data_IF_907807918201
#
_entry.id   IF_907807918201
#
_cell.length_a   1.000
_cell.length_b   1.000
_cell.length_c   1.000
_cell.angle_alpha   90.00
_cell.angle_beta   90.00
_cell.angle_gamma   90.00
#
_symmetry.space_group_name_H-M   'P 1'
#
loop_
_entity.id
_entity.type
_entity.pdbx_description
1 polymer ?
#
# COMPACT_ATOMS: atom_id res chain seq x y z
N UNK A 1 49.04 7.82 28.73
CA UNK A 1 49.76 7.13 27.21
C UNK A 1 48.13 6.06 26.65
N UNK A 2 48.27 6.18 25.16
CA UNK A 2 47.34 5.56 24.84
C UNK A 2 47.60 5.35 23.32
N UNK A 3 47.50 3.34 23.70
CA UNK A 3 48.34 3.20 22.26
C UNK A 3 46.95 2.26 21.38
N UNK A 4 47.60 3.15 19.87
CA UNK A 4 46.48 3.09 18.72
C UNK A 4 47.07 1.57 18.42
N UNK A 5 45.84 0.80 17.96
CA UNK A 5 45.91 -0.69 17.31
C UNK A 5 45.25 -0.25 15.82
N UNK A 6 46.38 -0.26 15.30
CA UNK A 6 46.30 -0.42 13.84
C UNK A 6 45.44 -1.16 13.43
N UNK A 7 44.71 -1.41 12.18
CA UNK A 7 43.75 -2.52 11.84
C UNK A 7 44.31 -2.78 10.56
N UNK A 8 44.79 -3.72 10.10
CA UNK A 8 44.89 -4.09 8.54
C UNK A 8 43.97 -3.60 7.51
N UNK A 9 44.34 -3.30 6.24
CA UNK A 9 43.90 -3.04 4.81
C UNK A 9 43.81 -4.66 4.17
N UNK A 10 43.26 -5.06 4.02
CA UNK A 10 42.54 -5.95 3.01
C UNK A 10 42.68 -5.60 1.57
N UNK A 11 43.60 -6.03 0.60
CA UNK A 11 42.83 -4.89 -0.96
C UNK A 11 41.67 -6.11 -1.18
N UNK A 12 41.56 -5.32 -2.45
CA UNK A 12 39.82 -5.65 -3.36
C UNK A 12 40.61 -6.05 -4.55
N UNK A 13 39.87 -7.33 -4.64
CA UNK A 13 39.73 -8.27 -5.51
C UNK A 13 38.82 -7.89 -7.06
N UNK A 14 39.83 -7.59 -7.83
CA UNK A 14 39.63 -7.19 -9.40
C UNK A 14 38.04 -8.17 -10.43
N UNK A 15 37.01 -7.94 -10.42
CA UNK A 15 36.16 -8.95 -10.97
C UNK A 15 36.38 -8.57 -12.51
N UNK A 16 37.02 -9.51 -13.53
CA UNK A 16 37.46 -9.07 -14.71
C UNK A 16 35.98 -9.46 -15.37
N UNK A 17 36.13 -8.51 -16.63
CA UNK A 17 34.68 -8.17 -17.60
C UNK A 17 35.14 -9.49 -18.84
N UNK A 18 33.69 -9.90 -19.07
CA UNK A 18 34.01 -10.96 -20.28
C UNK A 18 33.13 -10.16 -21.34
N UNK A 19 34.72 -10.58 -22.68
CA UNK A 19 35.02 -9.48 -24.03
C UNK A 19 33.26 -10.48 -24.84
N UNK A 20 33.18 -9.46 -25.77
CA UNK A 20 31.98 -9.75 -26.73
C UNK A 20 32.45 -10.05 -27.77
N UNK A 21 32.04 -11.27 -28.26
CA UNK A 21 31.89 -12.11 -29.15
C UNK A 21 31.24 -11.04 -30.25
N UNK A 22 31.57 -11.07 -31.51
CA UNK A 22 31.06 -10.41 -32.90
C UNK A 22 30.48 -12.14 -33.50
N UNK A 23 29.60 -12.40 -34.09
CA UNK A 23 28.98 -12.83 -35.14
C UNK A 23 28.61 -12.26 -36.36
N UNK A 24 29.92 -12.95 -37.56
CA UNK A 24 29.57 -11.99 -39.05
C UNK A 24 28.24 -12.96 -39.47
N UNK A 25 27.41 -12.38 -40.71
CA UNK A 25 26.74 -13.34 -41.50
C UNK A 25 27.32 -13.87 -42.78
N UNK A 26 26.94 -14.84 -43.01
CA UNK A 26 26.86 -15.67 -44.34
C UNK A 26 25.99 -16.78 -44.81
N UNK A 27 25.15 -16.52 -45.42
CA UNK A 27 25.19 -17.72 -46.47
C UNK A 27 23.96 -17.39 -47.51
N UNK A 28 23.71 -16.85 -48.52
CA UNK A 28 22.50 -17.04 -49.55
C UNK A 28 22.41 -17.72 -50.17
N UNK A 29 21.05 -18.41 -50.24
CA UNK A 29 20.77 -19.76 -51.03
C UNK A 29 18.94 -19.49 -51.30
N UNK A 30 18.62 -20.06 -52.38
CA UNK A 30 17.52 -19.33 -53.36
C UNK A 30 16.11 -20.23 -52.83
N UNK A 31 15.20 -19.68 -53.26
CA UNK A 31 13.93 -19.76 -53.55
C UNK A 31 13.54 -20.61 -54.62
N UNK A 32 12.31 -21.49 -54.61
CA UNK A 32 11.55 -21.50 -55.05
C UNK A 32 9.92 -21.80 -54.79
N UNK A 33 9.62 -21.20 -55.80
CA UNK A 33 7.81 -21.44 -56.63
C UNK A 33 6.85 -21.45 -55.88
N UNK A 34 5.78 -20.97 -56.20
CA UNK A 34 4.41 -21.15 -55.73
C UNK A 34 3.76 -22.18 -55.66
N UNK A 35 2.41 -22.59 -55.07
CA UNK A 35 1.21 -23.23 -55.04
C UNK A 35 0.22 -22.29 -54.78
N UNK A 36 -1.02 -22.84 -55.83
CA UNK A 36 -2.06 -21.78 -56.17
C UNK A 36 -2.93 -22.07 -54.89
N UNK A 37 -3.60 -20.93 -54.54
CA UNK A 37 -5.53 -21.00 -53.31
C UNK A 37 -6.28 -21.67 -53.92
N UNK A 38 -7.56 -22.35 -52.80
CA UNK A 38 -8.57 -22.93 -53.24
C UNK A 38 -9.22 -21.74 -52.62
N UNK A 39 -10.31 -20.90 -52.80
CA UNK A 39 -11.48 -20.17 -52.47
C UNK A 39 -12.38 -20.84 -51.85
N UNK A 40 -12.72 -20.56 -50.38
CA UNK A 40 -13.78 -20.95 -49.63
C UNK A 40 -14.45 -19.35 -49.08
N UNK A 41 -15.91 -19.44 -49.72
CA UNK A 41 -16.80 -18.88 -49.08
C UNK A 41 -16.73 -18.48 -47.57
N UNK A 42 -17.49 -17.34 -47.71
CA UNK A 42 -18.07 -16.68 -46.13
C UNK A 42 -18.92 -16.99 -45.00
N UNK A 43 -18.48 -18.31 -44.09
CA UNK A 43 -19.49 -18.55 -43.19
C UNK A 43 -19.55 -17.26 -41.80
N UNK A 44 -20.81 -17.58 -40.66
CA UNK A 44 -21.06 -16.06 -40.79
C UNK A 44 -20.63 -16.10 -39.32
N UNK A 45 -20.89 -14.78 -38.87
CA UNK A 45 -20.32 -13.91 -37.66
C UNK A 45 -20.63 -14.58 -36.49
N UNK A 46 -19.18 -14.35 -35.63
CA UNK A 46 -19.00 -15.04 -34.52
C UNK A 46 -19.40 -13.42 -33.68
N UNK A 47 -19.97 -13.64 -32.83
CA UNK A 47 -20.08 -12.22 -31.80
C UNK A 47 -18.40 -11.99 -31.21
N UNK A 48 -18.04 -11.07 -31.78
CA UNK A 48 -16.94 -10.25 -30.82
C UNK A 48 -17.29 -9.63 -29.74
N UNK A 49 -17.28 -10.30 -28.81
CA UNK A 49 -17.08 -9.97 -27.66
C UNK A 49 -16.23 -8.68 -27.06
N UNK A 50 -17.32 -7.78 -26.29
CA UNK A 50 -17.00 -6.50 -26.73
C UNK A 50 -15.87 -5.61 -25.04
N UNK A 51 -15.03 -7.06 -24.77
CA UNK A 51 -13.62 -6.76 -23.86
C UNK A 51 -12.93 -5.45 -23.99
N UNK A 52 -12.72 -4.89 -25.31
CA UNK A 52 -12.26 -3.81 -26.06
C UNK A 52 -12.11 -2.64 -25.14
N UNK A 53 -13.32 -2.37 -24.87
CA UNK A 53 -13.69 -0.83 -24.49
C UNK A 53 -13.13 -0.03 -23.00
N UNK A 54 -12.95 -1.15 -22.39
CA UNK A 54 -12.49 -0.69 -20.86
C UNK A 54 -11.11 -0.42 -20.52
N UNK A 55 -10.63 -0.86 -21.64
CA UNK A 55 -8.94 -0.93 -21.14
C UNK A 55 -8.43 0.70 -21.96
N UNK A 56 -8.98 0.90 -23.50
CA UNK A 56 -8.68 2.04 -23.66
C UNK A 56 -9.21 3.32 -23.01
N UNK A 57 -10.46 3.80 -22.51
CA UNK A 57 -10.88 4.34 -21.67
C UNK A 57 -10.11 4.64 -20.62
N UNK A 58 -9.81 3.46 -19.80
CA UNK A 58 -8.80 3.80 -18.30
C UNK A 58 -7.44 4.36 -19.12
N UNK A 59 -6.72 4.55 -20.32
CA UNK A 59 -5.42 4.67 -20.33
C UNK A 59 -5.90 6.33 -20.88
N UNK A 60 -6.99 6.86 -21.47
CA UNK A 60 -6.80 8.10 -22.12
C UNK A 60 -7.27 8.55 -20.27
N UNK A 61 -7.98 8.45 -19.43
CA UNK A 61 -8.06 9.04 -18.39
C UNK A 61 -6.86 9.50 -17.52
N UNK A 62 -6.26 8.14 -17.89
CA UNK A 62 -4.70 8.33 -17.26
C UNK A 62 -3.74 9.27 -17.57
N UNK A 63 -4.03 9.48 -18.92
CA UNK A 63 -3.44 10.59 -19.66
C UNK A 63 -4.01 11.83 -19.49
N UNK A 64 -5.17 12.32 -19.45
CA UNK A 64 -5.32 13.50 -18.75
C UNK A 64 -5.35 13.29 -17.59
N UNK A 65 -4.96 12.81 -16.46
CA UNK A 65 -4.92 13.50 -15.20
C UNK A 65 -3.07 13.75 -14.88
N UNK A 66 -2.68 12.64 -15.93
CA UNK A 66 -1.11 13.34 -15.95
C UNK A 66 -0.87 14.36 -16.76
N UNK A 67 -1.50 14.58 -18.03
CA UNK A 67 -1.35 16.12 -18.30
C UNK A 67 -1.98 17.48 -17.55
N UNK A 68 -3.14 17.35 -16.92
CA UNK A 68 -3.49 18.39 -16.18
C UNK A 68 -2.30 18.64 -14.88
N UNK A 69 -1.64 17.48 -14.38
CA UNK A 69 -0.97 18.08 -12.95
C UNK A 69 0.30 18.57 -13.60
N UNK A 70 0.95 18.06 -15.16
CA UNK A 70 2.12 19.02 -15.94
C UNK A 70 1.49 20.03 -16.45
N UNK A 71 0.07 20.34 -17.10
CA UNK A 71 -0.17 21.56 -17.20
C UNK A 71 -0.10 22.81 -15.75
N UNK A 72 -0.64 22.23 -14.78
CA UNK A 72 -0.90 22.92 -13.52
C UNK A 72 0.12 23.06 -12.86
N UNK A 73 1.26 22.62 -13.47
CA UNK A 73 2.71 22.93 -12.67
C UNK A 73 3.41 23.90 -13.53
N UNK A 74 3.39 23.87 -14.54
CA UNK A 74 3.99 24.69 -15.47
C UNK A 74 3.25 26.25 -15.44
N UNK A 75 1.91 26.10 -15.15
CA UNK A 75 1.13 27.36 -14.69
C UNK A 75 1.86 28.24 -13.35
N UNK A 76 2.18 27.26 -11.95
CA UNK A 76 2.29 27.58 -10.82
C UNK A 76 3.92 28.11 -10.87
N UNK A 77 4.69 27.36 -12.07
CA UNK A 77 5.97 27.86 -12.16
C UNK A 77 6.43 29.00 -12.51
N UNK A 78 5.00 29.46 -14.04
CA UNK A 78 5.32 30.79 -14.01
C UNK A 78 4.76 31.64 -13.49
N UNK A 79 3.64 32.05 -12.83
CA UNK A 79 3.20 32.25 -11.79
C UNK A 79 3.73 33.03 -10.46
N UNK A 80 5.10 31.76 -9.92
CA UNK A 80 6.14 31.99 -9.29
C UNK A 80 6.97 32.85 -9.86
N UNK A 81 7.77 32.91 -11.02
CA UNK A 81 8.69 33.92 -11.32
C UNK A 81 7.99 35.30 -12.27
N UNK A 82 6.25 35.46 -11.99
CA UNK A 82 6.15 36.62 -12.15
C UNK A 82 5.91 37.27 -10.93
N UNK A 83 5.89 36.78 -9.91
CA UNK A 83 5.86 36.98 -8.32
C UNK A 83 6.99 37.53 -7.88
N UNK A 84 8.50 36.90 -8.46
CA UNK A 84 9.79 37.38 -7.89
C UNK A 84 10.33 38.17 -9.09
N UNK A 85 9.88 38.60 -10.39
CA UNK A 85 9.66 40.11 -10.83
C UNK A 85 10.64 39.56 -11.97
N UNK A 86 10.62 38.33 -12.35
CA UNK A 86 11.69 37.87 -13.57
C UNK A 86 10.57 37.58 -14.52
N UNK A 87 9.60 37.84 -14.82
CA UNK A 87 8.60 37.67 -16.21
C UNK A 87 7.65 38.76 -15.92
N UNK A 88 7.13 39.24 -16.80
CA UNK A 88 6.35 40.37 -16.66
C UNK A 88 5.05 40.19 -16.35
N UNK A 89 4.63 38.86 -17.12
CA UNK A 89 3.52 38.24 -17.65
C UNK A 89 3.30 36.34 -17.24
N UNK A 90 2.54 36.16 -16.73
CA UNK A 90 2.38 34.88 -16.87
C UNK A 90 2.37 33.69 -18.35
N UNK A 91 3.45 33.59 -19.04
CA UNK A 91 2.87 32.89 -20.31
C UNK A 91 1.75 31.65 -20.42
N UNK A 92 1.71 31.17 -19.42
CA UNK A 92 0.85 30.34 -19.27
C UNK A 92 -0.62 30.39 -18.57
N UNK A 93 -0.89 31.75 -18.89
CA UNK A 93 -2.32 31.98 -17.81
C UNK A 93 -3.30 31.13 -18.40
N UNK A 94 -3.34 31.88 -19.46
CA UNK A 94 -4.70 30.96 -20.41
C UNK A 94 -4.82 29.41 -21.02
N UNK A 95 -3.89 29.07 -20.31
CA UNK A 95 -3.50 27.27 -20.91
C UNK A 95 -5.17 26.80 -20.10
N UNK A 96 -5.65 26.15 -20.84
CA UNK A 96 -7.02 25.31 -20.24
C UNK A 96 -6.56 24.22 -19.95
N UNK A 97 -6.91 23.74 -18.60
CA UNK A 97 -6.59 22.39 -18.16
C UNK A 97 -7.56 21.60 -18.62
N UNK A 98 -6.85 20.15 -18.93
CA UNK A 98 -8.16 19.37 -19.40
C UNK A 98 -9.11 19.25 -18.11
N UNK A 99 -10.57 18.94 -18.32
CA UNK A 99 -11.81 18.61 -17.46
C UNK A 99 -11.14 16.95 -16.92
N UNK A 100 -11.95 17.74 -15.59
CA UNK A 100 -11.04 16.36 -14.84
C UNK A 100 -12.32 15.56 -15.26
N UNK A 101 -11.63 13.80 -15.65
CA UNK A 101 -12.92 13.13 -16.09
C UNK A 101 -13.71 12.84 -14.89
N UNK A 102 -15.46 12.84 -14.72
CA UNK A 102 -15.96 11.99 -13.98
C UNK A 102 -15.26 10.99 -13.48
N UNK A 103 -14.13 10.87 -12.18
CA UNK A 103 -14.25 9.48 -12.05
C UNK A 103 -15.48 8.86 -10.59
N UNK A 104 -16.23 8.20 -11.65
CA UNK A 104 -16.68 7.24 -10.67
C UNK A 104 -15.69 6.76 -9.67
N UNK A 105 -16.05 7.14 -8.41
CA UNK A 105 -14.98 6.55 -7.24
C UNK A 105 -14.47 4.80 -7.68
N UNK A 106 -13.26 4.39 -7.41
CA UNK A 106 -13.08 3.12 -8.01
C UNK A 106 -13.91 2.64 -6.43
N UNK A 107 -14.81 1.52 -6.35
CA UNK A 107 -15.49 1.63 -5.80
C UNK A 107 -14.24 0.31 -4.63
N UNK A 108 -14.11 0.52 -3.38
CA UNK A 108 -13.64 -0.28 -2.37
C UNK A 108 -14.22 -1.57 -2.86
N UNK A 109 -12.94 -1.99 -2.01
CA UNK A 109 -12.80 -4.08 -1.95
C UNK A 109 -14.15 -4.57 -1.21
N UNK A 110 -15.94 -5.28 -1.66
CA UNK A 110 -16.13 -5.95 -0.96
C UNK A 110 -15.94 -6.65 0.25
N UNK A 111 -16.65 -6.90 1.43
CA UNK A 111 -15.78 -7.97 2.55
C UNK A 111 -15.48 -9.26 2.06
N UNK A 112 -16.33 -9.93 1.19
CA UNK A 112 -16.10 -11.16 0.53
C UNK A 112 -14.63 -10.73 -0.19
N UNK A 113 -14.39 -9.61 -1.22
CA UNK A 113 -13.02 -9.91 -2.05
C UNK A 113 -12.06 -9.50 -0.82
N UNK A 114 -12.45 -8.55 0.29
CA UNK A 114 -11.21 -8.49 1.41
C UNK A 114 -10.57 -9.88 2.04
N UNK A 115 -12.16 -10.62 2.36
CA UNK A 115 -11.26 -11.78 2.68
C UNK A 115 -11.00 -12.34 1.75
N UNK A 116 -11.19 -12.71 0.78
CA UNK A 116 -10.54 -13.58 -0.30
C UNK A 116 -9.00 -13.36 -1.01
N UNK A 117 -8.90 -12.19 -0.97
CA UNK A 117 -7.40 -11.07 -0.86
C UNK A 117 -6.45 -11.40 0.56
N UNK A 118 -7.28 -11.28 1.87
CA UNK A 118 -6.58 -11.84 3.18
C UNK A 118 -6.19 -13.51 3.09
N UNK A 119 -6.65 -14.17 2.16
CA UNK A 119 -6.62 -15.69 2.31
C UNK A 119 -5.20 -16.11 1.16
N UNK A 120 -5.12 -15.31 0.56
CA UNK A 120 -3.90 -15.62 -0.53
C UNK A 120 -2.44 -15.96 0.19
N UNK A 121 -2.03 -15.12 1.10
CA UNK A 121 -0.47 -15.64 2.03
C UNK A 121 -0.67 -16.85 2.90
N UNK A 122 -0.13 -17.47 2.21
CA UNK A 122 0.48 -18.91 2.49
C UNK A 122 0.87 -18.74 4.68
N UNK A 123 0.29 -19.14 5.22
CA UNK A 123 0.14 -18.68 6.73
C UNK A 123 1.14 -20.05 7.31
N UNK A 124 1.81 -20.75 6.61
CA UNK A 124 2.70 -21.77 6.82
C UNK A 124 3.95 -21.46 6.58
N UNK A 125 4.22 -20.70 5.63
CA UNK A 125 5.75 -19.59 5.77
C UNK A 125 5.94 -18.44 6.20
N UNK A 126 6.58 -17.95 6.99
CA UNK A 126 7.02 -17.07 7.78
C UNK A 126 6.93 -15.79 6.99
N UNK A 127 7.06 -15.51 5.70
CA UNK A 127 6.88 -14.31 5.09
C UNK A 127 5.56 -14.95 4.71
N UNK A 128 4.33 -15.43 4.40
CA UNK A 128 3.44 -15.43 4.45
C UNK A 128 2.29 -15.02 5.89
N UNK A 129 3.16 -15.81 6.70
CA UNK A 129 2.42 -14.71 8.20
C UNK A 129 2.56 -13.43 8.43
N UNK A 130 3.73 -12.88 8.08
CA UNK A 130 4.04 -11.13 7.63
C UNK A 130 2.95 -10.76 6.80
N UNK A 131 2.65 -11.51 5.55
CA UNK A 131 2.25 -10.96 4.73
C UNK A 131 0.49 -10.57 5.13
N UNK A 132 0.06 -11.67 5.73
CA UNK A 132 -1.23 -11.67 6.31
C UNK A 132 -1.34 -10.32 7.68
N UNK A 133 -0.16 -10.06 8.14
CA UNK A 133 -0.50 -9.22 9.18
C UNK A 133 -0.30 -7.81 8.25
N UNK A 134 0.64 -7.73 7.41
CA UNK A 134 0.56 -6.34 6.85
C UNK A 134 -0.66 -6.66 6.49
N UNK A 135 -1.68 -7.25 5.39
CA UNK A 135 -3.15 -6.82 4.96
C UNK A 135 -4.03 -6.74 5.83
N UNK A 136 -3.99 -7.15 7.36
CA UNK A 136 -5.06 -7.46 8.43
C UNK A 136 -4.69 -5.84 8.79
N UNK A 137 -3.25 -5.08 9.13
CA UNK A 137 -3.09 -3.81 9.44
C UNK A 137 -3.49 -2.81 8.52
N UNK A 138 -3.21 -3.06 7.27
CA UNK A 138 -3.53 -2.24 6.03
C UNK A 138 -5.04 -1.80 6.33
N UNK A 139 -6.08 -3.27 6.29
CA UNK A 139 -7.13 -2.94 6.55
C UNK A 139 -8.14 -1.90 7.45
N UNK A 140 -7.64 -2.81 9.20
CA UNK A 140 -7.74 -2.20 10.29
C UNK A 140 -7.58 -0.81 10.41
N UNK A 141 -6.41 -0.27 10.03
CA UNK A 141 -5.98 0.79 10.22
C UNK A 141 -5.92 2.17 8.85
N UNK A 142 -6.32 1.68 8.20
CA UNK A 142 -6.40 2.33 6.78
C UNK A 142 -5.08 3.02 6.69
N UNK A 143 -3.88 3.01 7.11
CA UNK A 143 -3.01 3.84 6.76
C UNK A 143 -2.03 3.38 5.34
N UNK A 144 -1.64 4.94 5.20
CA UNK A 144 -0.99 4.93 3.43
C UNK A 144 0.56 3.59 3.63
N UNK A 145 0.82 3.73 2.76
CA UNK A 145 1.34 2.58 2.21
C UNK A 145 2.76 2.90 2.75
N UNK A 146 3.67 4.35 2.74
CA UNK A 146 4.25 4.83 3.08
C UNK A 146 4.31 5.26 4.43
N UNK A 147 3.34 5.40 5.56
CA UNK A 147 3.15 5.11 7.02
C UNK A 147 3.43 3.70 7.71
N UNK A 148 2.48 2.63 6.65
CA UNK A 148 2.91 1.49 7.59
C UNK A 148 4.33 1.07 7.56
N UNK A 149 4.96 1.08 6.36
CA UNK A 149 6.43 0.83 6.24
C UNK A 149 7.37 1.51 7.26
N UNK A 150 7.07 2.25 7.65
CA UNK A 150 7.73 3.39 8.97
C UNK A 150 7.33 2.83 10.03
N UNK A 151 6.51 1.93 10.17
CA UNK A 151 6.28 1.56 11.78
C UNK A 151 7.51 0.95 12.75
N UNK A 152 7.93 1.57 13.62
CA UNK A 152 8.41 0.61 14.68
C UNK A 152 8.21 0.09 15.15
N UNK A 153 8.21 -0.92 16.54
CA UNK A 153 8.14 -1.97 17.15
C UNK A 153 7.69 -0.98 18.13
N UNK A 154 8.07 0.10 18.09
CA UNK A 154 7.69 0.93 19.44
C UNK A 154 6.48 1.88 19.28
N UNK A 155 6.08 1.83 18.01
CA UNK A 155 4.83 2.47 17.54
C UNK A 155 3.15 1.34 17.74
N UNK A 156 3.72 0.09 18.65
CA UNK A 156 2.60 -0.50 18.62
C UNK A 156 2.17 -0.51 20.12
N UNK A 157 1.31 -0.40 20.51
CA UNK A 157 0.62 -0.38 21.84
C UNK A 157 -0.44 -1.83 21.86
N UNK A 158 -0.09 -2.78 21.95
CA UNK A 158 -0.83 -4.21 21.99
C UNK A 158 -1.85 -3.89 22.92
N UNK A 159 -1.17 -3.84 24.22
CA UNK A 159 -2.12 -3.88 25.16
C UNK A 159 -3.15 -2.32 25.42
N UNK A 160 -2.86 -1.43 24.87
CA UNK A 160 -3.57 -0.50 24.39
C UNK A 160 -4.87 -0.38 23.26
N UNK A 161 -4.23 -1.80 22.15
CA UNK A 161 -4.83 -1.72 21.15
C UNK A 161 -4.75 -0.52 19.68
N UNK A 162 -3.55 0.27 20.06
CA UNK A 162 -3.63 1.26 19.01
C UNK A 162 -2.46 0.95 18.73
N UNK A 163 -2.20 2.07 17.41
CA UNK A 163 -0.40 1.74 16.51
C UNK A 163 -0.26 3.51 16.35
N UNK A 164 0.76 3.79 16.67
CA UNK A 164 0.99 5.33 16.63
C UNK A 164 1.80 5.20 15.06
N UNK A 165 0.90 6.32 14.08
CA UNK A 165 1.20 6.25 13.13
C UNK A 165 2.02 7.79 13.18
N UNK A 166 3.63 7.83 12.99
CA UNK A 166 4.36 8.81 12.89
C UNK A 166 4.57 9.52 11.63
N UNK A 167 4.96 10.98 11.57
CA UNK A 167 4.82 11.69 10.56
C UNK A 167 4.03 11.39 9.14
N UNK A 168 2.39 11.39 9.45
CA UNK A 168 1.53 11.32 8.48
C UNK A 168 1.87 12.25 7.60
N UNK A 169 1.02 12.67 6.50
CA UNK A 169 0.95 13.74 5.17
C UNK A 169 1.16 14.98 5.95
N UNK A 170 2.26 15.80 5.93
CA UNK A 170 1.76 17.49 5.94
C UNK A 170 2.46 17.27 7.99
N UNK A 171 3.75 16.06 8.12
CA UNK A 171 4.29 16.16 9.71
C UNK A 171 3.60 15.88 10.84
N UNK A 172 2.16 15.96 10.29
CA UNK A 172 1.36 14.84 11.94
C UNK A 172 1.33 13.88 12.07
N UNK A 173 1.74 13.81 13.14
CA UNK A 173 1.39 12.15 14.17
C UNK A 173 -0.32 12.26 14.59
N UNK A 174 -0.50 10.39 14.35
CA UNK A 174 -1.74 10.56 14.88
C UNK A 174 -1.82 8.58 15.65
N UNK A 175 -2.70 9.00 16.75
CA UNK A 175 -2.98 7.72 16.97
C UNK A 175 -3.98 6.41 16.32
N UNK A 176 -4.02 5.47 15.88
CA UNK A 176 -5.57 4.62 15.55
C UNK A 176 -5.84 3.44 16.65
N UNK A 177 -6.53 2.94 16.77
CA UNK A 177 -7.30 2.10 16.91
C UNK A 177 -7.01 0.81 16.22
N UNK A 178 -6.64 -0.68 16.60
CA UNK A 178 -6.19 -1.49 16.19
C UNK A 178 -6.77 -2.26 16.37
N UNK A 179 -8.10 -3.19 15.66
CA UNK A 179 -8.69 -4.29 15.94
C UNK A 179 -8.80 -5.62 16.47
N UNK A 180 -9.19 -6.15 17.11
CA UNK A 180 -9.06 -7.75 17.47
C UNK A 180 -7.87 -8.58 16.81
N UNK A 181 -8.75 -8.89 15.56
CA UNK A 181 -8.34 -9.39 14.04
C UNK A 181 -7.05 -9.25 13.99
N UNK A 182 -6.74 -8.26 14.12
CA UNK A 182 -5.20 -7.49 13.34
C UNK A 182 -4.50 -7.79 14.20
N UNK A 183 -4.54 -7.44 15.74
CA UNK A 183 -3.48 -7.52 16.40
C UNK A 183 -2.97 -9.24 16.74
N UNK A 184 -4.55 -9.94 16.97
CA UNK A 184 -3.99 -11.17 16.66
C UNK A 184 -2.82 -11.88 15.75
N UNK A 185 -3.02 -11.28 14.33
CA UNK A 185 -2.05 -11.39 13.39
C UNK A 185 -0.83 -11.01 14.10
N UNK A 186 -0.66 -9.52 13.84
CA UNK A 186 -0.09 -9.19 14.85
C UNK A 186 1.16 -9.72 15.77
N UNK A 187 0.66 -9.81 16.37
CA UNK A 187 1.12 -11.08 17.68
C UNK A 187 1.77 -12.52 16.97
N UNK A 188 0.86 -13.38 16.19
CA UNK A 188 1.33 -14.21 15.67
C UNK A 188 2.86 -13.75 15.08
N UNK A 189 2.77 -12.87 14.24
CA UNK A 189 3.87 -12.67 13.42
C UNK A 189 4.88 -12.00 14.27
N UNK A 190 4.90 -11.31 15.36
CA UNK A 190 5.93 -10.99 16.02
C UNK A 190 6.49 -12.14 16.89
N UNK A 191 5.65 -13.16 17.51
CA UNK A 191 6.34 -14.30 18.10
C UNK A 191 6.46 -15.42 17.42
N UNK A 192 6.31 -15.69 15.94
CA UNK A 192 6.38 -16.93 15.10
C UNK A 192 7.55 -16.39 13.89
N UNK A 193 7.42 -15.41 13.43
CA UNK A 193 7.83 -15.20 11.95
C UNK A 193 8.88 -14.16 11.87
N UNK A 194 8.47 -12.90 12.75
CA UNK A 194 9.23 -11.80 12.87
C UNK A 194 10.74 -12.16 13.18
N UNK A 195 11.03 -13.23 14.09
CA UNK A 195 12.19 -13.77 14.57
C UNK A 195 13.17 -14.49 13.71
N UNK A 196 12.41 -15.39 12.84
CA UNK A 196 13.00 -16.16 12.19
C UNK A 196 13.40 -15.36 10.56
N UNK A 197 13.31 -13.89 10.74
CA UNK A 197 13.39 -13.26 9.60
C UNK A 197 14.38 -12.06 9.53
N UNK A 198 14.51 -11.38 11.05
CA UNK A 198 15.49 -10.82 11.65
C UNK A 198 16.79 -11.06 11.88
N UNK A 199 17.77 -10.32 10.58
CA UNK A 199 19.22 -10.76 10.45
C UNK A 199 19.77 -9.78 11.39
N UNK A 200 19.49 -8.41 11.89
CA UNK A 200 20.04 -7.90 13.44
C UNK A 200 19.01 -7.41 14.12
N UNK A 201 19.68 -7.45 15.58
CA UNK A 201 18.74 -7.54 16.49
C UNK A 201 18.60 -6.14 16.80
N UNK A 202 19.11 -5.39 16.27
CA UNK A 202 18.88 -3.49 16.78
C UNK A 202 17.66 -3.38 15.79
N UNK A 203 17.26 -3.95 14.38
CA UNK A 203 16.59 -3.00 13.28
C UNK A 203 14.90 -2.82 14.38
N UNK A 204 14.67 -1.60 14.09
CA UNK A 204 13.04 -1.57 15.02
C UNK A 204 12.54 -1.21 14.04
N UNK A 205 12.57 -1.88 12.84
CA UNK A 205 11.07 -2.16 12.02
C UNK A 205 10.08 -2.79 12.55
N UNK A 206 8.89 -2.65 12.71
CA UNK A 206 7.94 -3.31 12.71
C UNK A 206 7.45 -4.44 11.73
N UNK A 207 7.48 -4.26 10.29
CA UNK A 207 7.70 -5.49 9.64
C UNK A 207 8.93 -5.35 8.59
N UNK A 208 9.93 -6.33 8.41
CA UNK A 208 10.76 -6.66 7.87
C UNK A 208 10.29 -7.28 6.28
N UNK A 209 11.48 -7.34 5.50
CA UNK A 209 11.48 -7.85 4.02
C UNK A 209 12.16 -9.28 4.48
N UNK A 210 12.16 -10.31 2.97
CA UNK A 210 13.02 -11.13 3.56
C UNK A 210 14.55 -11.41 3.44
N UNK A 211 14.93 -10.25 3.92
CA UNK A 211 16.10 -10.18 3.77
C UNK A 211 16.56 -9.55 5.46
N UNK A 212 15.61 -9.25 6.23
CA UNK A 212 15.69 -8.89 7.58
C UNK A 212 16.21 -7.54 7.59
N UNK A 213 15.41 -6.41 6.63
CA UNK A 213 15.36 -5.23 6.67
C UNK A 213 14.07 -4.21 6.40
N UNK A 214 14.07 -3.56 6.66
CA UNK A 214 12.79 -2.39 6.39
C UNK A 214 11.95 -2.54 5.37
N UNK A 215 10.45 -2.90 5.39
CA UNK A 215 10.55 -2.75 3.89
C UNK A 215 10.75 -1.68 2.81
N UNK A 216 10.15 -1.35 1.57
CA UNK A 216 10.25 -0.18 0.99
C UNK A 216 9.07 -0.55 0.37
N UNK A 217 8.73 1.06 0.20
CA UNK A 217 7.22 1.25 -0.24
C UNK A 217 6.90 0.66 -1.25
N UNK A 218 8.06 0.71 -2.57
CA UNK A 218 7.54 0.16 -3.60
C UNK A 218 7.40 -1.26 -4.17
N UNK A 219 8.13 -2.08 -2.73
CA UNK A 219 7.68 -3.13 -2.78
C UNK A 219 6.49 -4.02 -2.23
N UNK A 220 6.54 -2.88 -1.01
CA UNK A 220 4.96 -3.59 -0.58
C UNK A 220 3.62 -2.66 -2.00
N UNK A 221 3.89 -1.70 -2.27
CA UNK A 221 2.76 -1.63 -3.48
C UNK A 221 2.79 -2.38 -4.69
N UNK A 222 3.74 -2.90 -5.09
CA UNK A 222 3.73 -4.06 -6.14
C UNK A 222 3.42 -5.02 -5.58
N UNK A 223 3.74 -5.78 -4.33
CA UNK A 223 3.34 -6.78 -3.58
C UNK A 223 1.50 -6.89 -3.30
N UNK A 224 1.31 -5.97 -3.10
CA UNK A 224 -0.09 -5.70 -2.35
C UNK A 224 -0.84 -6.15 -4.45
N UNK A 225 -0.61 -5.19 -4.81
CA UNK A 225 -1.14 -5.13 -6.15
C UNK A 225 -1.11 -6.72 -6.37
N UNK A 226 0.03 -7.19 -6.66
CA UNK A 226 0.02 -9.14 -7.04
C UNK A 226 -0.85 -9.51 -6.44
N UNK A 227 -1.00 -9.88 -5.19
CA UNK A 227 -1.48 -10.17 -3.70
C UNK A 227 -3.30 -9.95 -4.37
N UNK A 228 -3.78 -8.87 -5.00
CA UNK A 228 -4.71 -8.56 -5.26
C UNK A 228 -5.76 -9.09 -6.57
N UNK A 229 -4.72 -8.92 -7.34
CA UNK A 229 -4.91 -9.87 -8.74
C UNK A 229 -4.79 -11.22 -8.72
N UNK A 230 -3.75 -11.75 -7.57
CA UNK A 230 -4.02 -13.47 -7.44
C UNK A 230 -5.18 -13.94 -6.60
N UNK A 231 -5.41 -13.21 -6.08
CA UNK A 231 -7.43 -12.90 -5.01
C UNK A 231 -8.20 -12.79 -6.35
N UNK A 232 -8.04 -13.23 -7.83
CA UNK A 232 -9.20 -13.09 -8.83
C UNK A 232 -9.98 -11.32 -8.66
N UNK A 233 -9.45 -10.56 -8.26
CA UNK A 233 -10.49 -9.36 -7.76
C UNK A 233 -10.17 -8.43 -8.95
N UNK A 234 -11.29 -8.02 -9.45
CA UNK A 234 -11.39 -7.49 -11.07
C UNK A 234 -11.16 -5.82 -10.84
N UNK A 235 -10.20 -5.74 -9.31
CA UNK A 235 -10.06 -3.89 -9.05
C UNK A 235 -8.79 -3.74 -9.02
N UNK A 236 -8.25 -2.53 -10.50
CA UNK A 236 -7.11 -2.63 -10.12
C UNK A 236 -6.64 -1.52 -8.72
N UNK A 237 -5.47 -2.00 -8.24
CA UNK A 237 -4.88 -1.00 -7.12
C UNK A 237 -4.17 -1.97 -6.41
N UNK A 238 -3.90 -1.23 -5.23
CA UNK A 238 -2.90 -1.75 -4.44
C UNK A 238 -3.14 -0.94 -2.92
N UNK A 239 -2.23 -0.96 -1.80
CA UNK A 239 -2.53 -0.43 -0.52
C UNK A 239 -3.66 0.72 -0.36
N UNK A 240 -4.44 1.39 -1.39
CA UNK A 240 -5.14 2.67 -1.24
C UNK A 240 -6.26 2.10 -1.39
N UNK A 241 -6.68 0.65 -1.95
CA UNK A 241 -7.91 -0.20 -2.11
C UNK A 241 -8.41 -0.70 -0.95
N UNK A 242 -7.12 -0.84 -0.07
CA UNK A 242 -7.89 -1.07 1.93
C UNK A 242 -8.20 -0.33 2.56
N UNK A 243 -7.59 1.22 2.16
CA UNK A 243 -7.90 2.09 2.65
C UNK A 243 -9.13 3.02 2.66
N UNK A 244 -9.46 2.90 0.93
CA UNK A 244 -10.98 2.97 0.94
C UNK A 244 -11.89 2.08 1.15
N UNK A 245 -11.83 0.94 1.18
CA UNK A 245 -12.65 -0.16 1.59
C UNK A 245 -13.01 0.01 3.45
N UNK A 246 -12.04 0.15 4.36
CA UNK A 246 -12.20 0.29 5.62
C UNK A 246 -12.67 1.23 5.29
N UNK A 247 -12.71 2.54 4.91
CA UNK A 247 -13.51 4.22 5.19
C UNK A 247 -15.08 3.50 4.23
N UNK A 248 -15.10 2.95 3.55
CA UNK A 248 -16.60 2.70 3.10
C UNK A 248 -17.29 1.77 4.04
N UNK A 249 -16.55 0.82 4.60
CA UNK A 249 -17.44 -0.19 5.73
C UNK A 249 -17.33 0.45 6.99
N UNK A 250 -16.51 1.23 6.58
CA UNK A 250 -17.44 1.90 8.66
C UNK A 250 -18.19 2.73 8.35
N UNK A 251 -18.32 3.52 7.33
CA UNK A 251 -19.46 4.63 6.69
C UNK A 251 -20.61 3.41 6.79
N UNK A 252 -20.33 2.73 5.91
CA UNK A 252 -21.98 1.91 5.69
C UNK A 252 -22.57 0.75 6.76
N UNK A 253 -21.42 1.08 7.99
CA UNK A 253 -21.78 0.71 9.23
C UNK A 253 -22.15 1.83 10.18
N UNK A 254 -22.66 2.88 9.68
CA UNK A 254 -22.74 3.76 10.36
C UNK A 254 -22.00 4.90 11.20
N UNK A 255 -20.50 4.77 10.87
CA UNK A 255 -19.40 5.44 11.55
C UNK A 255 -19.47 6.87 10.82
N UNK A 256 -19.59 7.97 11.53
CA UNK A 256 -19.52 9.13 11.63
C UNK A 256 -18.33 9.08 10.31
N UNK A 257 -18.50 10.20 9.17
CA UNK A 257 -17.54 11.00 8.33
C UNK A 257 -16.60 11.60 9.24
N UNK A 258 -16.56 12.47 9.96
CA UNK A 258 -15.49 13.15 11.31
C UNK A 258 -15.06 12.09 11.51
N UNK A 259 -15.11 10.86 12.31
CA UNK A 259 -14.31 10.10 12.89
C UNK A 259 -13.78 9.51 12.10
N UNK A 260 -13.95 8.94 10.58
CA UNK A 260 -13.31 8.23 9.46
C UNK A 260 -11.92 9.54 9.17
N UNK A 261 -12.38 10.40 8.79
CA UNK A 261 -11.64 11.41 8.64
C UNK A 261 -10.21 12.01 9.23
N UNK A 262 -10.78 11.20 10.79
CA UNK A 262 -10.00 11.63 11.69
C UNK A 262 -8.94 10.51 11.85
N UNK A 263 -9.55 9.23 11.58
CA UNK A 263 -8.73 7.41 11.91
C UNK A 263 -7.58 7.82 10.47
N UNK A 264 -8.46 8.45 9.33
CA UNK A 264 -7.09 8.63 7.97
C UNK A 264 -6.43 9.17 7.86
N UNK A 265 -6.20 10.74 8.88
CA UNK A 265 -5.24 11.65 8.98
C UNK A 265 -6.03 12.54 7.54
N UNK A 266 -6.69 13.25 7.52
CA UNK A 266 -7.11 13.95 6.36
C UNK A 266 -7.38 15.36 6.98
N UNK A 267 -6.47 15.77 6.23
CA UNK A 267 -5.75 17.68 6.76
C UNK A 267 -6.87 18.18 5.98
N UNK A 268 -8.07 18.44 6.86
CA UNK A 268 -8.98 19.47 7.07
C UNK A 268 -7.96 20.70 8.23
N UNK A 269 -7.75 21.51 7.84
CA UNK A 269 -7.12 23.02 8.92
C UNK A 269 -7.92 22.70 10.17
N UNK A 270 -8.34 22.67 10.93
CA UNK A 270 -9.10 22.58 12.17
C UNK A 270 -9.18 21.70 13.07
N UNK A 271 -8.49 20.42 13.02
CA UNK A 271 -8.06 19.67 14.52
C UNK A 271 -6.65 19.22 14.46
N UNK A 272 -6.31 20.19 15.06
CA UNK A 272 -4.75 19.54 15.96
C UNK A 272 -5.55 19.25 17.23
N UNK A 273 -6.44 18.37 16.89
CA UNK A 273 -7.03 17.78 18.14
C UNK A 273 -5.29 16.82 18.98
N UNK A 274 -5.61 17.30 20.38
CA UNK A 274 -4.53 16.73 21.50
C UNK A 274 -5.31 15.20 21.38
N UNK A 275 -4.68 14.16 21.30
CA UNK A 275 -4.76 12.86 21.45
C UNK A 275 -5.29 12.54 22.93
N UNK A 276 -6.05 13.02 23.63
CA UNK A 276 -6.09 12.58 25.07
C UNK A 276 -6.78 11.52 25.22
N UNK A 277 -6.74 10.74 26.37
CA UNK A 277 -6.91 9.55 26.16
C UNK A 277 -8.52 8.71 26.06
N UNK A 278 -9.34 10.24 26.79
CA UNK A 278 -10.53 10.25 26.37
C UNK A 278 -11.21 10.07 24.72
N UNK A 279 -10.43 10.79 23.87
CA UNK A 279 -10.56 11.00 22.49
C UNK A 279 -9.97 9.59 22.10
N UNK A 280 -9.52 8.88 22.27
CA UNK A 280 -8.51 7.66 22.36
C UNK A 280 -9.32 6.88 22.52
N UNK A 281 -10.22 6.22 23.72
CA UNK A 281 -11.27 5.86 24.03
C UNK A 281 -12.58 5.81 22.96
N UNK A 282 -12.75 7.21 22.91
CA UNK A 282 -14.23 7.71 21.81
C UNK A 282 -13.65 6.71 20.65
N UNK A 283 -12.58 7.35 20.27
CA UNK A 283 -12.51 6.44 18.64
C UNK A 283 -12.18 4.79 18.65
N UNK A 284 -11.87 4.07 19.88
CA UNK A 284 -11.87 2.80 20.07
C UNK A 284 -13.49 2.22 20.08
N UNK A 285 -14.52 2.91 20.55
CA UNK A 285 -15.61 2.87 20.69
C UNK A 285 -16.42 2.70 19.54
N UNK A 286 -16.35 3.95 18.83
CA UNK A 286 -16.51 3.67 17.17
C UNK A 286 -16.30 2.00 16.48
N UNK A 287 -15.04 2.54 16.72
CA UNK A 287 -14.37 1.83 15.60
C UNK A 287 -14.96 0.22 16.01
N UNK A 288 -14.96 0.13 17.24
CA UNK A 288 -15.40 -1.54 17.48
C UNK A 288 -16.55 -1.79 17.46
N UNK A 289 -17.87 -0.87 17.20
CA UNK A 289 -18.86 -0.66 16.62
C UNK A 289 -19.03 -0.84 14.62
N UNK A 290 -18.37 -0.17 14.30
CA UNK A 290 -18.37 -0.13 12.87
C UNK A 290 -17.40 -0.70 12.03
N UNK A 291 -16.31 -0.82 12.50
CA UNK A 291 -15.24 -1.87 11.89
C UNK A 291 -15.12 -3.01 11.45
N UNK A 292 -15.63 -3.95 10.22
CA UNK A 292 -16.04 -5.24 9.87
C UNK A 292 -15.29 -6.25 10.73
N UNK A 293 -13.75 -6.34 10.69
CA UNK A 293 -13.30 -7.26 11.00
C UNK A 293 -13.72 -6.83 13.15
N UNK A 294 -14.03 -6.20 13.66
CA UNK A 294 -13.99 -6.33 14.85
C UNK A 294 -15.39 -7.05 15.12
N UNK A 295 -16.23 -6.21 14.20
CA UNK A 295 -17.92 -6.80 14.28
C UNK A 295 -17.85 -8.64 14.52
N UNK A 296 -16.96 -8.81 13.22
CA UNK A 296 -16.81 -10.46 13.30
C UNK A 296 -16.05 -11.22 14.24
N UNK A 297 -15.24 -10.91 15.07
CA UNK A 297 -14.41 -11.15 16.53
C UNK A 297 -15.83 -11.31 17.28
N UNK A 298 -16.58 -9.95 17.33
CA UNK A 298 -17.74 -10.36 18.44
C UNK A 298 -18.62 -11.39 18.19
N UNK A 299 -18.81 -11.19 16.89
CA UNK A 299 -19.89 -12.21 16.38
C UNK A 299 -19.50 -13.89 16.43
N UNK A 300 -18.14 -14.38 16.73
CA UNK A 300 -17.26 -15.28 17.34
C UNK A 300 -17.39 -15.56 18.59
N UNK A 301 -17.52 -15.14 19.36
CA UNK A 301 -17.95 -15.38 20.89
C UNK A 301 -16.85 -15.34 21.55
N UNK A 302 -15.96 -13.78 21.35
CA UNK A 302 -15.11 -13.37 22.12
C UNK A 302 -15.62 -12.90 22.99
N UNK A 303 -14.94 -13.17 24.64
CA UNK A 303 -15.69 -12.86 26.07
C UNK A 303 -15.21 -11.10 26.01
N UNK A 304 -16.79 -10.63 26.90
CA UNK A 304 -16.97 -9.26 26.75
C UNK A 304 -15.85 -8.33 27.25
N UNK A 305 -15.54 -7.16 27.01
CA UNK A 305 -14.63 -6.16 27.20
C UNK A 305 -15.00 -6.04 29.18
N UNK A 306 -14.78 -6.76 29.54
CA UNK A 306 -15.40 -6.09 31.31
C UNK A 306 -14.24 -7.23 32.11
N UNK A 307 -13.67 -8.60 32.20
CA UNK A 307 -13.14 -9.32 33.04
C UNK A 307 -11.79 -8.64 33.21
N UNK A 308 -11.06 -8.31 34.16
CA UNK A 308 -9.45 -7.67 34.37
C UNK A 308 -9.25 -8.82 33.93
N UNK A 309 -7.67 -8.04 33.12
CA UNK A 309 -6.65 -9.51 32.73
C UNK A 309 -5.91 -10.14 33.97
N UNK A 310 -6.31 -11.21 34.32
CA UNK A 310 -4.87 -11.71 35.29
C UNK A 310 -3.51 -11.57 34.42
N UNK A 311 -3.05 -11.00 35.49
CA UNK A 311 -1.51 -10.82 35.14
C UNK A 311 -0.81 -11.76 34.77
N UNK A 312 -0.37 -11.79 33.31
CA UNK A 312 0.69 -12.17 32.72
C UNK A 312 1.66 -11.10 32.27
N UNK A 313 2.60 -11.33 32.94
CA UNK A 313 3.65 -10.72 33.37
C UNK A 313 4.34 -11.30 31.71
N UNK A 314 4.50 -10.04 30.61
CA UNK A 314 5.54 -10.75 29.93
C UNK A 314 6.93 -10.73 30.10
N UNK A 315 7.65 -11.42 30.19
CA UNK A 315 8.92 -11.17 30.23
C UNK A 315 9.89 -11.10 29.25
N UNK A 316 10.32 -9.91 29.31
CA UNK A 316 11.26 -9.36 27.70
C UNK A 316 10.84 -9.08 26.89
N UNK A 317 10.90 -7.69 26.69
CA UNK A 317 11.46 -7.14 25.30
C UNK A 317 13.15 -6.67 25.56
#
# INVERSE_FOLDING_TARGET
MRRRVSRPIVPARALSKPTSGRCTPSCIGPRPATCSAPNRSPGPSSKASSAGSGATARRTASRSGTQRARLGALQRFFAHLCRENRLAANPAADLELPRKPHRLLPRGLSREEIAAVLAVPDVADPLGVRDRAILETLYATGARRSELVRLDLADLDAAGATLHIRRGKGGRSRVVPVGARALEWLARYLRAARPRLLLDATEPALFLSGYGERLSPAYLGNWVRRTVDAAGVAKAGSCHLFRHSCAVHMLENGADSRFIQQLLGHASAETTAIYTEATIAALRAVYARTHPADQAASALGAPAPGSPPGHRIFPFL
#
